data_IF_183589644105
#
_entry.id   IF_183589644105
#
_cell.length_a   1.000
_cell.length_b   1.000
_cell.length_c   1.000
_cell.angle_alpha   90.00
_cell.angle_beta   90.00
_cell.angle_gamma   90.00
#
_symmetry.space_group_name_H-M   'P 1'
#
loop_
_entity.id
_entity.type
_entity.pdbx_description
1 polymer ?
#
# COMPACT_ATOMS: atom_id res chain seq x y z
N UNK A 1 3.92 -2.98 28.10
CA UNK A 1 3.22 -2.18 26.71
C UNK A 1 4.56 -2.94 25.71
N UNK A 2 4.02 -3.79 24.76
CA UNK A 2 5.35 -4.46 23.71
C UNK A 2 6.36 -3.08 23.03
N UNK A 3 7.30 -3.50 22.70
CA UNK A 3 8.02 -2.39 21.76
C UNK A 3 7.92 -2.54 20.33
N UNK A 4 7.54 -1.71 19.64
CA UNK A 4 7.00 -1.25 18.01
C UNK A 4 8.36 -2.20 17.46
N UNK A 5 8.12 -3.05 16.59
CA UNK A 5 9.07 -3.55 16.00
C UNK A 5 8.88 -3.61 14.52
N UNK A 6 10.26 -3.30 13.77
CA UNK A 6 10.03 -3.38 12.12
C UNK A 6 10.93 -4.57 11.50
N UNK A 7 10.07 -5.15 10.75
CA UNK A 7 10.46 -6.83 10.86
C UNK A 7 9.80 -6.48 8.88
N UNK A 8 10.76 -7.59 8.52
CA UNK A 8 10.91 -7.78 6.75
C UNK A 8 10.79 -9.50 6.75
N UNK A 9 9.40 -9.55 6.12
CA UNK A 9 8.47 -10.74 5.91
C UNK A 9 8.25 -11.26 4.41
N UNK A 10 9.29 -10.50 3.58
CA UNK A 10 9.52 -10.21 1.98
C UNK A 10 9.39 -9.80 1.14
N UNK A 11 8.42 -8.72 2.14
CA UNK A 11 7.41 -7.65 1.04
C UNK A 11 8.14 -6.33 1.52
N UNK A 12 9.67 -6.30 1.60
CA UNK A 12 10.13 -5.34 3.06
C UNK A 12 9.81 -4.72 3.84
N UNK A 13 10.38 -3.96 4.52
CA UNK A 13 10.55 -3.45 5.97
C UNK A 13 8.84 -3.03 6.15
N UNK A 14 8.09 -3.58 7.51
CA UNK A 14 6.81 -3.10 7.71
C UNK A 14 6.79 -3.28 9.54
N UNK A 15 5.48 -2.71 9.86
CA UNK A 15 5.32 -2.47 11.26
C UNK A 15 4.83 -3.79 11.77
N UNK A 16 5.75 -4.73 12.52
CA UNK A 16 5.20 -5.55 13.28
C UNK A 16 3.63 -5.72 13.93
N UNK A 17 2.93 -6.89 13.35
CA UNK A 17 1.40 -7.11 13.97
C UNK A 17 0.14 -6.70 12.39
N UNK A 18 1.34 -5.70 11.66
CA UNK A 18 0.58 -5.14 10.40
C UNK A 18 0.86 -5.68 9.22
N UNK A 19 0.21 -5.38 7.94
CA UNK A 19 0.91 -4.84 6.69
C UNK A 19 1.33 -4.27 5.94
N UNK A 20 1.45 -2.73 6.96
CA UNK A 20 1.76 -1.61 6.54
C UNK A 20 3.59 -1.48 6.44
N UNK A 21 3.87 -1.42 5.28
CA UNK A 21 5.69 -0.94 4.96
C UNK A 21 5.98 0.46 5.37
N UNK A 22 6.94 0.55 5.68
CA UNK A 22 7.52 1.53 5.94
C UNK A 22 7.51 2.41 4.49
N UNK A 23 7.04 1.85 2.96
CA UNK A 23 6.83 2.72 1.80
C UNK A 23 5.53 3.41 2.43
N UNK A 24 4.68 3.08 2.62
CA UNK A 24 3.53 3.45 2.82
C UNK A 24 3.91 4.71 3.59
N UNK A 25 3.96 4.44 5.05
CA UNK A 25 4.53 5.70 5.69
C UNK A 25 5.11 6.38 4.60
N UNK A 26 6.25 6.34 4.54
CA UNK A 26 7.07 6.75 3.43
C UNK A 26 6.56 7.96 2.57
N UNK A 27 5.33 7.37 2.23
CA UNK A 27 4.89 8.45 1.13
C UNK A 27 4.15 9.28 1.56
N UNK A 28 3.26 9.06 2.61
CA UNK A 28 2.41 9.96 3.47
C UNK A 28 3.39 11.40 4.43
N UNK A 29 4.39 10.52 4.75
CA UNK A 29 5.28 11.59 5.26
C UNK A 29 6.08 12.62 4.88
N UNK A 30 6.50 12.17 3.32
CA UNK A 30 7.10 13.03 2.78
C UNK A 30 6.11 13.96 1.76
N UNK A 31 5.30 14.01 1.96
CA UNK A 31 3.33 14.84 1.35
C UNK A 31 3.42 15.47 2.35
N UNK A 32 4.27 15.69 3.43
CA UNK A 32 3.98 16.53 4.57
C UNK A 32 2.93 16.16 5.89
N UNK A 33 2.12 14.59 5.63
CA UNK A 33 1.00 14.75 6.40
C UNK A 33 1.89 14.32 8.00
N UNK A 34 1.08 14.95 8.98
CA UNK A 34 1.38 14.37 10.35
C UNK A 34 1.72 13.02 10.72
N UNK A 35 2.21 13.16 11.71
CA UNK A 35 2.09 11.77 12.42
C UNK A 35 0.95 11.33 12.97
N UNK A 36 0.22 11.94 13.46
CA UNK A 36 -1.17 11.71 14.02
C UNK A 36 -2.66 11.45 12.60
N UNK A 37 -2.04 12.29 11.35
CA UNK A 37 -3.15 12.08 10.27
C UNK A 37 -2.71 10.39 9.61
N UNK A 38 -1.13 9.82 9.46
CA UNK A 38 -0.84 9.06 9.29
C UNK A 38 -1.53 7.72 9.90
N UNK A 39 -1.49 8.13 11.34
CA UNK A 39 -2.01 7.29 12.21
C UNK A 39 -3.65 6.75 12.19
N UNK A 40 -3.97 8.03 12.04
CA UNK A 40 -5.50 7.88 11.50
C UNK A 40 -6.03 6.96 10.24
N UNK A 41 -4.96 7.73 9.25
CA UNK A 41 -5.55 6.73 7.76
C UNK A 41 -4.96 5.25 8.00
N UNK A 42 -4.24 4.98 8.75
CA UNK A 42 -3.50 3.60 8.39
C UNK A 42 -4.12 2.78 9.87
N UNK A 43 -4.94 3.18 11.00
CA UNK A 43 -5.33 2.70 11.82
C UNK A 43 -4.48 2.44 12.89
N UNK A 44 -3.32 3.13 12.89
CA UNK A 44 -2.14 2.78 13.78
C UNK A 44 -1.97 3.85 15.01
N UNK A 45 -1.28 3.16 15.84
CA UNK A 45 -0.98 4.38 17.07
C UNK A 45 0.00 5.02 16.78
N UNK A 46 0.13 6.34 17.13
CA UNK A 46 1.05 7.67 16.92
C UNK A 46 2.84 6.72 17.33
N UNK A 47 2.81 5.91 17.98
CA UNK A 47 4.09 5.24 18.64
C UNK A 47 4.38 4.46 17.23
N UNK A 48 3.17 3.32 16.51
CA UNK A 48 4.01 2.38 15.77
C UNK A 48 4.50 3.90 14.53
N UNK A 49 3.67 4.70 13.96
CA UNK A 49 4.16 5.84 12.93
C UNK A 49 5.30 6.51 13.69
N UNK A 50 5.64 6.76 14.63
CA UNK A 50 6.69 7.24 14.84
C UNK A 50 8.05 5.96 14.62
N UNK A 51 7.78 4.86 15.36
CA UNK A 51 8.75 3.89 14.90
C UNK A 51 9.44 3.93 13.54
N UNK A 52 8.15 3.77 12.87
CA UNK A 52 8.62 4.01 11.45
C UNK A 52 8.98 4.57 10.58
N UNK A 53 9.10 6.13 11.07
CA UNK A 53 9.78 7.30 10.96
C UNK A 53 10.92 7.47 11.23
N UNK A 54 11.39 6.50 12.32
CA UNK A 54 12.72 6.56 12.86
C UNK A 54 13.06 5.60 12.24
N UNK A 55 13.13 4.69 11.79
CA UNK A 55 13.65 3.45 10.84
C UNK A 55 13.83 3.69 9.57
N UNK A 56 13.25 4.97 9.13
CA UNK A 56 13.44 5.73 7.67
C UNK A 56 14.46 6.62 7.70
N UNK A 57 14.41 6.99 8.98
CA UNK A 57 15.07 8.35 8.85
C UNK A 57 16.99 7.54 8.97
N UNK A 58 16.92 6.11 9.99
CA UNK A 58 17.90 5.68 10.31
C UNK A 58 18.59 5.08 8.85
N UNK A 59 17.39 4.48 7.85
CA UNK A 59 17.53 3.91 6.68
C UNK A 59 17.32 4.56 5.23
N UNK A 60 17.24 5.90 5.84
CA UNK A 60 16.76 7.01 4.37
C UNK A 60 17.24 6.45 2.85
N UNK A 61 18.87 6.70 2.24
CA UNK A 61 19.33 6.48 1.29
C UNK A 61 18.46 4.63 0.52
N UNK A 62 18.33 3.50 1.79
CA UNK A 62 17.83 2.75 1.32
C UNK A 62 16.60 2.58 0.67
N UNK A 63 15.54 3.15 1.53
CA UNK A 63 13.99 3.21 1.89
C UNK A 63 13.76 4.11 0.66
N UNK A 64 14.96 5.18 0.10
CA UNK A 64 14.51 6.19 -1.15
C UNK A 64 14.46 5.51 -2.33
N UNK A 65 16.00 4.61 -2.21
CA UNK A 65 15.98 3.75 -3.41
C UNK A 65 15.20 2.61 -3.63
N UNK A 66 14.66 1.83 -2.74
CA UNK A 66 13.71 0.64 -3.03
C UNK A 66 12.29 1.63 -3.57
N UNK A 67 11.98 2.81 -2.74
CA UNK A 67 10.42 3.79 -2.83
C UNK A 67 10.53 4.04 -4.41
N UNK A 68 11.96 4.50 -4.81
CA UNK A 68 11.70 5.04 -6.43
C UNK A 68 11.34 3.62 -7.51
N UNK A 69 12.21 2.39 -6.67
CA UNK A 69 12.05 1.20 -7.82
C UNK A 69 10.00 0.91 -7.75
N UNK A 70 9.52 0.89 -6.73
CA UNK A 70 8.26 0.60 -6.78
C UNK A 70 7.52 1.58 -7.56
N UNK A 71 7.29 3.00 -7.27
CA UNK A 71 6.84 3.93 -8.04
C UNK A 71 7.37 3.64 -9.56
N UNK A 72 8.53 3.30 -9.72
CA UNK A 72 8.94 3.18 -11.49
C UNK A 72 8.08 1.69 -11.98
N UNK A 73 7.67 0.68 -11.32
CA UNK A 73 7.01 -0.43 -11.48
C UNK A 73 5.48 -0.04 -11.62
N UNK A 74 5.28 0.65 -10.75
CA UNK A 74 3.64 1.23 -10.61
C UNK A 74 2.85 1.97 -12.02
N UNK A 75 4.45 2.96 -12.02
CA UNK A 75 4.02 3.66 -13.49
C UNK A 75 4.25 3.02 -14.72
N UNK A 76 4.85 1.66 -15.09
CA UNK A 76 4.89 1.08 -15.95
C UNK A 76 3.48 -0.07 -15.93
N UNK A 77 2.24 0.57 -14.84
CA UNK A 77 1.19 -0.52 -15.27
C UNK A 77 1.16 -1.83 -15.41
N UNK A 78 -0.03 -2.22 -15.74
CA UNK A 78 -0.18 -3.67 -15.96
C UNK A 78 0.52 -4.33 -17.49
N UNK A 79 1.05 -5.56 -17.40
CA UNK A 79 1.45 -6.33 -18.78
C UNK A 79 0.14 -6.15 -19.54
N UNK A 80 -0.31 -6.31 -20.80
CA UNK A 80 -0.84 -6.38 -21.87
C UNK A 80 -1.93 -7.61 -21.62
N UNK A 81 -1.38 -8.85 -20.68
CA UNK A 81 -2.04 -10.03 -20.04
C UNK A 81 -2.69 -9.81 -18.99
N UNK A 82 -2.37 -9.11 -17.97
CA UNK A 82 -3.21 -8.75 -16.97
C UNK A 82 -4.59 -7.64 -17.62
N UNK A 83 -3.95 -6.73 -18.02
CA UNK A 83 -5.31 -5.71 -18.59
C UNK A 83 -5.96 -6.68 -19.88
N UNK A 84 -5.97 -7.83 -20.88
CA UNK A 84 -6.83 -8.13 -21.32
C UNK A 84 -7.51 -9.25 -20.43
N UNK A 85 -6.97 -9.65 -19.25
CA UNK A 85 -7.51 -10.68 -18.12
C UNK A 85 -8.79 -9.37 -17.35
N UNK A 86 -8.30 -8.28 -16.96
CA UNK A 86 -8.91 -7.35 -16.54
C UNK A 86 -10.27 -7.25 -17.37
N UNK A 87 -10.08 -7.05 -18.28
CA UNK A 87 -11.29 -6.62 -19.69
C UNK A 87 -12.19 -7.80 -19.97
N UNK A 88 -11.84 -9.54 -19.93
CA UNK A 88 -12.43 -10.03 -19.81
C UNK A 88 -12.95 -10.48 -18.29
N UNK A 89 -12.62 -9.97 -17.65
CA UNK A 89 -13.44 -10.01 -16.40
C UNK A 89 -14.81 -9.25 -16.16
N UNK A 90 -14.24 -7.81 -16.71
CA UNK A 90 -15.29 -6.52 -16.63
C UNK A 90 -16.32 -7.34 -17.77
N UNK A 91 -16.18 -7.53 -18.90
CA UNK A 91 -17.17 -8.04 -19.61
C UNK A 91 -18.74 -8.99 -18.83
N UNK A 92 -17.40 -10.27 -18.43
CA UNK A 92 -18.57 -11.26 -17.48
C UNK A 92 -18.97 -10.32 -16.80
N UNK A 93 -18.75 -9.26 -15.39
CA UNK A 93 -19.36 -9.09 -14.70
C UNK A 93 -20.37 -7.89 -15.10
N UNK A 94 -20.20 -7.12 -16.20
CA UNK A 94 -21.24 -6.69 -16.97
C UNK A 94 -22.70 -7.19 -17.57
N UNK A 95 -22.14 -8.37 -17.95
CA UNK A 95 -23.43 -9.58 -18.55
C UNK A 95 -24.23 -10.23 -17.23
N UNK A 96 -23.59 -10.47 -16.40
CA UNK A 96 -24.42 -11.05 -14.85
C UNK A 96 -25.00 -9.84 -14.54
N UNK A 97 -24.69 -9.03 -14.78
CA UNK A 97 -25.68 -7.30 -13.85
C UNK A 97 -26.77 -7.07 -15.32
N UNK A 98 -26.80 -7.30 -16.35
CA UNK A 98 -28.06 -6.64 -17.31
C UNK A 98 -28.40 -8.04 -17.05
N UNK A 99 -28.24 -9.01 -17.17
CA UNK A 99 -29.22 -10.27 -16.72
C UNK A 99 -30.15 -10.47 -15.33
N UNK A 100 -29.47 -9.71 -14.10
CA UNK A 100 -29.80 -9.53 -12.90
C UNK A 100 -31.09 -8.59 -13.27
N UNK A 101 -30.57 -7.59 -14.25
CA UNK A 101 -31.63 -6.01 -14.40
C UNK A 101 -33.03 -6.97 -15.36
N UNK A 102 -32.77 -7.38 -16.31
CA UNK A 102 -34.34 -8.12 -16.73
C UNK A 102 -34.85 -9.07 -16.02
N UNK A 103 -34.07 -10.10 -14.80
CA UNK A 103 -34.46 -10.80 -14.51
C UNK A 103 -35.91 -9.96 -13.56
N UNK A 104 -35.67 -8.85 -12.88
CA UNK A 104 -36.58 -8.12 -11.86
C UNK A 104 -37.24 -6.96 -12.22
N UNK A 105 -36.96 -6.73 -13.58
CA UNK A 105 -38.01 -5.51 -14.44
C UNK A 105 -39.78 -6.62 -15.21
#
# INVERSE_FOLDING_TARGET
MQDVQIIDRGRGPEIAGTRITVYHIWEFHRAGDSRDDIALTFDLSSRQVQAAVDYIAAHRNEVEREYAKIQERIGQGNSDWVENQLNQNREKLQKRLGEKGKQLA
#
